data_IF_186455558513
#
_entry.id   IF_186455558513
#
_cell.length_a   1.000
_cell.length_b   1.000
_cell.length_c   1.000
_cell.angle_alpha   90.00
_cell.angle_beta   90.00
_cell.angle_gamma   90.00
#
_symmetry.space_group_name_H-M   'P 1'
#
loop_
_entity.id
_entity.type
_entity.pdbx_description
1 polymer ?
#
# COMPACT_ATOMS: atom_id res chain seq x y z
N UNK A 1 10.13 15.27 19.32
CA UNK A 1 10.94 14.26 18.32
C UNK A 1 10.23 13.86 17.18
N UNK A 2 11.18 13.84 16.40
CA UNK A 2 9.95 13.41 14.56
C UNK A 2 10.01 11.66 14.67
N UNK A 3 9.16 11.19 14.28
CA UNK A 3 8.34 10.15 14.68
C UNK A 3 8.85 9.49 13.40
N UNK A 4 9.42 7.75 13.39
CA UNK A 4 10.15 7.25 12.45
C UNK A 4 8.85 6.50 11.75
N UNK A 5 8.97 6.58 10.54
CA UNK A 5 7.88 5.99 9.69
C UNK A 5 8.65 4.81 8.81
N UNK A 6 8.41 3.28 9.17
CA UNK A 6 8.88 2.07 8.87
C UNK A 6 8.33 1.74 7.42
N UNK A 7 8.97 1.53 6.53
CA UNK A 7 8.16 0.55 5.43
C UNK A 7 8.43 -1.00 5.70
N UNK A 8 7.18 -1.49 5.25
CA UNK A 8 7.95 -3.31 5.15
C UNK A 8 6.55 -3.88 3.99
N UNK A 9 6.98 -5.02 3.72
CA UNK A 9 5.94 -5.52 2.91
C UNK A 9 4.47 -6.27 3.77
N UNK A 10 3.65 -5.39 2.78
CA UNK A 10 2.04 -5.92 3.22
C UNK A 10 1.80 -7.01 3.51
N UNK A 11 1.17 -7.56 4.26
CA UNK A 11 0.15 -8.97 4.67
C UNK A 11 -0.83 -8.78 4.28
N UNK A 12 -1.68 -10.03 4.33
CA UNK A 12 -3.43 -9.85 4.27
C UNK A 12 -3.31 -9.39 5.99
N UNK A 13 -2.81 -9.51 6.92
CA UNK A 13 -3.30 -8.74 8.35
C UNK A 13 -3.19 -7.03 8.14
N UNK A 14 -2.96 -6.59 7.32
CA UNK A 14 -2.89 -4.98 7.44
C UNK A 14 -3.75 -4.89 6.54
N UNK A 15 -4.83 -5.33 6.02
CA UNK A 15 -6.18 -4.89 5.26
C UNK A 15 -7.33 -4.21 5.69
N UNK A 16 -7.52 -4.42 7.04
CA UNK A 16 -8.31 -3.55 7.73
C UNK A 16 -8.01 -2.22 7.25
N UNK A 17 -6.74 -1.77 8.14
CA UNK A 17 -6.37 -1.04 7.92
C UNK A 17 -6.00 0.30 6.60
N UNK A 18 -5.60 -0.72 5.83
CA UNK A 18 -5.37 -0.59 4.67
C UNK A 18 -6.75 -0.28 4.14
N UNK A 19 -7.88 -0.92 3.95
CA UNK A 19 -9.35 -0.47 3.23
C UNK A 19 -9.61 0.76 4.31
N UNK A 20 -9.20 0.94 5.46
CA UNK A 20 -9.90 2.44 6.30
C UNK A 20 -8.89 3.34 4.98
N UNK A 21 -7.96 3.24 4.97
CA UNK A 21 -6.98 4.29 4.27
C UNK A 21 -7.73 4.83 3.02
N UNK A 22 -7.71 3.57 2.17
CA UNK A 22 -8.18 3.75 0.88
C UNK A 22 -9.59 4.42 0.47
N UNK A 23 -10.80 3.75 1.88
CA UNK A 23 -11.96 4.72 1.52
C UNK A 23 -11.87 6.16 2.08
N UNK A 24 -10.72 6.77 2.94
CA UNK A 24 -10.82 7.86 2.88
C UNK A 24 -9.98 8.79 2.20
N UNK A 25 -9.48 8.11 0.74
CA UNK A 25 -9.15 8.95 -0.17
C UNK A 25 -10.17 9.39 -1.42
N UNK A 26 -10.55 10.27 -1.37
CA UNK A 26 -12.00 10.65 -2.50
C UNK A 26 -12.05 9.96 -3.73
N UNK A 27 -10.92 9.96 -4.13
CA UNK A 27 -10.01 9.77 -5.88
C UNK A 27 -10.04 8.21 -6.35
N UNK A 28 -10.07 7.76 -5.12
CA UNK A 28 -9.73 5.90 -5.22
C UNK A 28 -10.70 5.57 -6.21
N UNK A 29 -10.20 4.79 -6.88
CA UNK A 29 -11.68 4.35 -7.50
C UNK A 29 -11.40 2.68 -6.98
N UNK A 30 -12.45 2.48 -6.14
CA UNK A 30 -12.90 1.24 -5.26
C UNK A 30 -13.61 -0.26 -5.98
N UNK A 31 -13.11 -1.33 -6.15
CA UNK A 31 -13.53 -1.97 -6.83
C UNK A 31 -14.08 -3.70 -5.74
N UNK A 32 -15.29 -3.79 -5.44
CA UNK A 32 -15.77 -4.28 -4.37
C UNK A 32 -15.45 -5.89 -4.79
N UNK A 33 -14.81 -6.28 -6.22
CA UNK A 33 -15.10 -7.35 -6.19
C UNK A 33 -12.99 -7.87 -6.53
N UNK A 34 -12.23 -6.61 -6.81
CA UNK A 34 -11.05 -7.06 -7.09
C UNK A 34 -10.03 -5.97 -5.59
N UNK A 35 -10.42 -5.24 -4.87
CA UNK A 35 -10.48 -4.83 -3.57
C UNK A 35 -10.68 -5.29 -2.37
N UNK A 36 -11.55 -6.44 -2.56
CA UNK A 36 -12.22 -6.89 -1.15
C UNK A 36 -10.85 -7.70 -0.92
N UNK A 37 -10.95 -7.97 0.64
CA UNK A 37 -10.33 -8.87 1.39
C UNK A 37 -9.69 -9.99 0.86
N UNK A 38 -10.67 -10.85 0.40
CA UNK A 38 -10.44 -11.97 -0.48
C UNK A 38 -9.19 -11.72 -2.14
N UNK A 39 -10.12 -10.50 -2.69
CA UNK A 39 -9.08 -9.99 -3.78
C UNK A 39 -7.73 -9.69 -3.53
N UNK A 40 -7.77 -8.64 -2.74
CA UNK A 40 -6.29 -8.62 -1.96
C UNK A 40 -5.42 -9.91 -1.71
N UNK A 41 -6.10 -10.36 -1.24
CA UNK A 41 -5.59 -11.88 -0.37
C UNK A 41 -4.84 -12.89 -1.66
N UNK A 42 -5.74 -12.87 -2.66
CA UNK A 42 -5.11 -13.51 -3.96
C UNK A 42 -4.22 -12.56 -4.43
N UNK A 43 -4.19 -11.06 -4.95
CA UNK A 43 -3.15 -10.42 -5.22
C UNK A 43 -1.87 -10.33 -4.63
N UNK A 44 -1.68 -10.35 -3.09
CA UNK A 44 -0.88 -10.42 -2.45
C UNK A 44 0.24 -12.18 -2.51
N UNK A 45 -0.55 -13.03 -2.77
CA UNK A 45 0.15 -14.24 -2.49
C UNK A 45 0.51 -14.36 -4.64
N UNK A 46 0.35 -13.45 -5.07
CA UNK A 46 0.80 -13.95 -6.67
C UNK A 46 1.89 -12.65 -6.64
N UNK A 47 2.07 -11.80 -5.82
CA UNK A 47 2.57 -10.36 -5.83
C UNK A 47 3.81 -10.39 -4.23
N UNK A 48 4.15 -11.35 -3.57
CA UNK A 48 4.64 -11.50 -2.54
C UNK A 48 5.42 -10.27 -1.71
N UNK A 49 5.80 -9.89 -2.68
CA UNK A 49 7.04 -9.10 -2.26
C UNK A 49 7.59 -7.37 -3.01
N UNK A 50 5.84 -6.84 -3.31
CA UNK A 50 6.17 -5.70 -4.23
C UNK A 50 5.36 -4.83 -3.98
N UNK A 51 4.15 -5.47 -2.39
CA UNK A 51 3.52 -4.67 -2.03
C UNK A 51 3.59 -4.12 -0.64
N UNK A 52 3.80 -2.56 -0.86
CA UNK A 52 4.16 -2.31 1.19
C UNK A 52 3.48 -1.20 1.63
N UNK A 53 3.24 -1.12 3.03
CA UNK A 53 2.71 -0.44 3.73
C UNK A 53 3.90 0.47 4.73
N UNK A 54 3.51 1.55 4.64
CA UNK A 54 4.12 2.35 5.69
C UNK A 54 3.68 2.57 6.91
N UNK A 55 4.48 2.16 8.23
CA UNK A 55 3.60 2.40 9.30
C UNK A 55 4.75 3.34 10.46
N UNK A 56 3.70 4.28 11.04
CA UNK A 56 3.80 4.60 12.43
C UNK A 56 3.51 4.93 13.44
N UNK A 57 4.16 4.64 14.72
CA UNK A 57 3.55 4.24 15.89
C UNK A 57 3.35 3.08 15.87
N UNK A 58 3.22 1.83 14.83
CA UNK A 58 2.64 0.69 14.75
C UNK A 58 1.42 0.77 14.36
N UNK A 59 0.98 2.12 13.55
CA UNK A 59 -0.24 2.20 12.97
C UNK A 59 0.36 2.27 11.10
N UNK A 60 -0.95 1.65 10.57
CA UNK A 60 -0.22 1.84 9.01
C UNK A 60 -1.17 3.01 8.38
N UNK A 61 -0.49 4.05 7.59
CA UNK A 61 -0.33 5.22 7.30
C UNK A 61 -0.48 5.22 6.26
N UNK A 62 0.40 4.54 5.19
CA UNK A 62 0.38 4.32 3.75
C UNK A 62 0.21 2.93 3.27
N UNK A 63 0.20 2.83 1.94
CA UNK A 63 0.39 1.36 1.42
C UNK A 63 0.05 2.14 -0.22
N UNK A 64 1.24 1.49 -0.54
CA UNK A 64 1.36 1.06 -2.40
C UNK A 64 1.03 -0.62 -2.99
N UNK A 65 0.13 -0.74 -3.60
CA UNK A 65 0.16 -2.26 -4.17
C UNK A 65 0.83 -1.90 -5.66
N UNK A 66 2.17 -3.19 -6.03
CA UNK A 66 2.49 -3.02 -7.41
C UNK A 66 2.32 -4.58 -7.87
N UNK A 67 2.41 -4.86 -9.38
CA UNK A 67 2.20 -6.18 -9.54
C UNK A 67 2.97 -6.08 -10.32
N UNK A 68 4.01 -7.56 -10.98
CA UNK A 68 4.34 -7.71 -11.95
C UNK A 68 3.74 -9.05 -13.04
N UNK A 69 4.17 -8.97 -14.45
CA UNK A 69 3.28 -9.71 -15.26
C UNK A 69 4.69 -10.47 -16.33
N UNK A 70 5.76 -10.47 -15.54
CA UNK A 70 6.94 -11.07 -15.87
C UNK A 70 7.79 -9.99 -17.04
N UNK A 71 6.71 -9.45 -17.29
CA UNK A 71 7.57 -7.80 -18.57
C UNK A 71 7.31 -7.09 -18.16
N UNK A 72 6.31 -6.36 -17.02
CA UNK A 72 5.93 -4.92 -17.30
C UNK A 72 6.00 -4.65 -15.58
N UNK A 73 5.99 -3.95 -14.92
CA UNK A 73 5.86 -3.72 -13.67
C UNK A 73 4.73 -2.74 -13.55
N UNK A 74 3.60 -2.71 -12.91
CA UNK A 74 2.55 -2.06 -12.19
C UNK A 74 2.19 -1.24 -10.93
N UNK A 75 1.96 -0.16 -10.67
CA UNK A 75 1.46 0.35 -9.36
C UNK A 75 0.41 0.49 -9.57
N UNK A 76 -0.61 0.38 -8.47
CA UNK A 76 -1.66 0.62 -7.87
C UNK A 76 -2.14 1.00 -6.55
N UNK A 77 -2.86 1.50 -6.27
CA UNK A 77 -3.69 1.93 -5.19
C UNK A 77 -2.56 2.73 -3.92
N UNK A 78 -1.82 3.51 -4.69
CA UNK A 78 -1.18 4.65 -4.02
C UNK A 78 -1.92 4.95 -3.18
N UNK A 79 -2.16 4.97 -1.70
CA UNK A 79 -2.65 6.15 -0.61
C UNK A 79 -1.88 6.05 0.75
N UNK A 80 -1.79 7.08 0.89
CA UNK A 80 -1.00 7.59 2.02
C UNK A 80 -2.77 8.43 2.85
N UNK A 81 -2.22 7.96 4.61
CA UNK A 81 -3.75 8.88 5.63
C UNK A 81 -3.33 10.51 5.06
N UNK A 82 -4.70 11.07 5.53
CA UNK A 82 -4.51 12.02 5.37
C UNK A 82 -3.60 13.38 6.07
N UNK A 83 -3.81 12.70 7.54
CA UNK A 83 -3.16 13.12 8.77
C UNK A 83 -1.32 13.25 8.03
N UNK A 84 -0.80 12.09 7.40
CA UNK A 84 0.53 11.67 7.41
C UNK A 84 0.76 11.76 5.93
N UNK A 85 -0.03 12.97 5.09
CA UNK A 85 0.63 13.57 3.79
C UNK A 85 1.49 14.93 4.13
N UNK A 86 2.59 14.99 2.84
CA UNK A 86 3.94 15.87 3.41
C UNK A 86 4.83 15.45 4.18
N UNK A 87 4.38 14.05 4.48
CA UNK A 87 5.72 13.58 4.99
C UNK A 87 6.51 12.59 3.85
N UNK A 88 6.72 12.80 2.76
CA UNK A 88 7.21 12.03 1.83
C UNK A 88 7.28 10.58 1.64
N UNK A 89 5.93 10.24 2.19
CA UNK A 89 5.49 8.90 2.64
C UNK A 89 5.27 8.51 1.19
N UNK A 90 4.40 8.95 0.44
CA UNK A 90 3.98 8.52 -1.06
C UNK A 90 5.28 8.12 -1.85
N UNK A 91 5.99 9.49 -1.69
CA UNK A 91 7.40 9.26 -2.48
C UNK A 91 8.31 8.06 -2.10
N UNK A 92 8.82 7.70 -0.52
CA UNK A 92 8.95 6.63 0.05
C UNK A 92 8.64 5.14 -0.80
N UNK A 93 7.34 5.21 -0.67
CA UNK A 93 6.25 3.94 -1.07
C UNK A 93 6.79 3.86 -2.46
N UNK A 94 6.45 4.96 -3.56
CA UNK A 94 6.67 4.28 -5.35
C UNK A 94 8.44 3.91 -5.21
N UNK A 95 9.43 4.69 -3.97
CA UNK A 95 10.69 4.07 -4.24
C UNK A 95 11.00 2.81 -3.88
N UNK A 96 10.25 2.24 -2.79
CA UNK A 96 10.42 1.32 -2.25
C UNK A 96 9.65 0.07 -3.69
N UNK A 97 8.88 0.58 -4.01
CA UNK A 97 7.96 -0.43 -5.18
C UNK A 97 8.89 -0.91 -6.25
N UNK A 98 9.20 0.47 -6.70
CA UNK A 98 10.60 0.55 -7.64
C UNK A 98 11.66 -0.37 -7.82
N UNK A 99 11.97 -0.14 -6.25
CA UNK A 99 13.34 -1.25 -6.16
C UNK A 99 13.16 -2.66 -6.30
N UNK A 100 11.87 -3.14 -5.89
CA UNK A 100 11.77 -4.50 -5.98
C UNK A 100 10.63 -5.14 -7.06
N UNK A 101 10.36 -3.95 -8.14
CA UNK A 101 9.97 -4.77 -9.31
C UNK A 101 11.58 -4.98 -9.97
#
# INVERSE_FOLDING_TARGET
>A
MAETICYRIMTIDDYDKVYAIWMSCRNMGFNNLDDSREGIGKYLKRNPSICFVAVKEQSVVGVILSGHDGRRGFIHHLAVSEECRRQQIATNLVKYALSAL
#
